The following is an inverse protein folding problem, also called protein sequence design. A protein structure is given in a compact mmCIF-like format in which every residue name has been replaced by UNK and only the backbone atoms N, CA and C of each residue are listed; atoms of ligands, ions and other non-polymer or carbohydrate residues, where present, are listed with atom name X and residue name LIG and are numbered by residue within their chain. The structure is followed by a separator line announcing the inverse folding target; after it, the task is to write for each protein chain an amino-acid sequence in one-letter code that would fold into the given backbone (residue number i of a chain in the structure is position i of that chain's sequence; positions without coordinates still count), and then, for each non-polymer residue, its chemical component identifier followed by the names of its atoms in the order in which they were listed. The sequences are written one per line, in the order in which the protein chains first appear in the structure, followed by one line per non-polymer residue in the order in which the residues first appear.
data_IF_150803492843
#
_entry.id   IF_150803492843
#
_cell.length_a   1.000
_cell.length_b   1.000
_cell.length_c   1.000
_cell.angle_alpha   90.00
_cell.angle_beta   90.00
_cell.angle_gamma   90.00
#
_symmetry.space_group_name_H-M   'P 1'
#
loop_
_entity.id
_entity.type
_entity.pdbx_description
1 polymer ?
#
# COMPACT_ATOMS: atom_id res chain seq x y z
N UNK A 1 10.18 23.45 51.15
CA UNK A 1 9.15 22.20 51.48
C UNK A 1 7.97 21.95 50.80
N UNK A 2 8.63 20.83 49.63
CA UNK A 2 7.41 20.34 48.90
C UNK A 2 6.61 19.33 49.79
N UNK A 3 5.72 19.24 48.98
CA UNK A 3 5.39 17.44 48.71
C UNK A 3 4.12 17.46 47.23
N UNK A 4 5.08 17.00 46.40
CA UNK A 4 4.32 16.44 44.98
C UNK A 4 3.36 15.08 45.55
N UNK A 5 2.59 14.85 44.87
CA UNK A 5 2.23 13.84 44.58
C UNK A 5 1.88 13.94 43.12
N UNK A 6 2.77 13.37 42.30
CA UNK A 6 2.89 13.16 40.67
C UNK A 6 2.58 11.64 40.38
N UNK A 7 1.37 10.91 39.93
CA UNK A 7 1.30 10.03 39.34
C UNK A 7 2.53 9.29 38.33
N UNK A 8 3.32 7.92 38.92
CA UNK A 8 4.51 7.06 38.36
C UNK A 8 3.49 6.98 36.92
N UNK A 9 3.41 6.76 35.57
CA UNK A 9 3.94 6.85 34.84
C UNK A 9 5.45 5.79 34.65
N UNK A 10 5.46 4.53 34.23
CA UNK A 10 6.38 3.74 33.83
C UNK A 10 7.01 4.33 32.48
N UNK A 11 8.57 4.70 32.79
CA UNK A 11 9.08 5.06 31.34
C UNK A 11 9.73 3.62 30.57
N UNK A 12 9.70 3.73 29.65
CA UNK A 12 10.22 2.52 28.45
C UNK A 12 11.96 2.73 28.39
N UNK A 13 12.43 2.24 29.04
CA UNK A 13 14.15 2.36 29.10
C UNK A 13 14.26 1.54 30.31
N UNK A 14 14.93 0.38 29.76
CA UNK A 14 15.70 -0.11 30.07
C UNK A 14 15.98 -1.90 29.83
N UNK A 15 16.43 -2.27 28.50
CA UNK A 15 17.34 -3.29 28.41
C UNK A 15 17.94 -3.50 27.09
N UNK A 16 19.30 -3.37 26.88
CA UNK A 16 20.29 -3.49 26.18
C UNK A 16 21.36 -4.83 27.14
N UNK A 17 22.07 -5.05 25.71
CA UNK A 17 23.10 -6.30 26.58
C UNK A 17 22.56 -7.73 26.24
N UNK A 18 23.63 -8.36 25.29
CA UNK A 18 24.75 -8.77 24.72
C UNK A 18 24.46 -9.23 23.87
N UNK A 19 25.26 -8.65 22.46
CA UNK A 19 26.42 -9.91 21.80
C UNK A 19 26.57 -8.69 20.72
N UNK A 20 27.75 -7.97 20.76
CA UNK A 20 28.48 -7.46 19.69
C UNK A 20 29.70 -8.53 18.93
N UNK A 21 29.74 -8.15 17.94
CA UNK A 21 31.22 -8.05 16.96
C UNK A 21 30.82 -8.20 15.15
N UNK A 22 31.18 -7.50 14.26
CA UNK A 22 31.55 -8.22 12.98
C UNK A 22 30.94 -6.77 11.93
N UNK A 23 32.01 -6.00 12.14
CA UNK A 23 32.24 -5.29 10.62
C UNK A 23 33.55 -5.96 10.10
N UNK A 24 32.33 -5.94 8.15
CA UNK A 24 33.45 -6.65 7.52
C UNK A 24 33.17 -5.82 6.25
N UNK A 25 34.64 -5.22 6.25
CA UNK A 25 35.18 -4.24 4.66
C UNK A 25 35.07 -5.34 4.47
N UNK A 26 34.18 -5.80 2.70
CA UNK A 26 34.23 -6.15 1.51
C UNK A 26 35.75 -5.51 0.10
N UNK A 27 36.71 -5.62 0.56
CA UNK A 27 37.92 -5.17 -0.85
C UNK A 27 37.18 -6.29 -1.61
N UNK A 28 36.74 -5.83 -3.18
CA UNK A 28 36.93 -6.59 -4.25
C UNK A 28 38.23 -7.22 -4.64
N UNK A 29 38.63 -8.21 -4.90
CA UNK A 29 39.54 -9.33 -5.11
C UNK A 29 39.05 -10.25 -6.22
N UNK A 30 39.23 -10.34 -7.39
CA UNK A 30 39.13 -11.04 -8.63
C UNK A 30 39.82 -12.16 -8.79
N UNK A 31 38.93 -13.15 -8.82
CA UNK A 31 39.40 -14.32 -9.46
C UNK A 31 38.16 -15.60 -9.73
N UNK A 32 38.09 -15.98 -11.25
CA UNK A 32 36.92 -16.97 -11.38
C UNK A 32 37.34 -18.14 -11.22
N UNK A 33 36.35 -19.12 -11.18
CA UNK A 33 36.31 -20.71 -11.89
C UNK A 33 34.65 -20.62 -11.41
N UNK A 34 33.81 -21.54 -12.48
CA UNK A 34 32.32 -21.69 -11.82
C UNK A 34 32.03 -23.26 -10.91
N UNK A 35 31.20 -23.37 -10.50
CA UNK A 35 30.43 -23.94 -10.00
C UNK A 35 28.87 -23.98 -10.08
N UNK A 36 28.11 -24.59 -11.28
CA UNK A 36 26.75 -24.94 -10.55
C UNK A 36 26.58 -26.42 -10.38
N UNK A 37 26.74 -26.96 -9.33
CA UNK A 37 25.50 -28.15 -8.75
C UNK A 37 24.68 -28.21 -7.82
N UNK A 38 23.72 -28.20 -8.40
CA UNK A 38 22.29 -28.99 -7.57
C UNK A 38 22.34 -28.39 -6.07
N UNK A 39 21.03 -28.11 -5.54
CA UNK A 39 19.77 -28.16 -5.81
C UNK A 39 18.49 -28.76 -4.55
N UNK A 40 17.44 -27.63 -4.41
CA UNK A 40 16.70 -27.56 -3.48
C UNK A 40 15.53 -26.83 -3.87
N UNK A 41 14.35 -27.54 -4.26
CA UNK A 41 13.41 -27.26 -4.62
C UNK A 41 12.36 -26.53 -4.31
N UNK A 42 12.81 -25.42 -4.81
CA UNK A 42 11.52 -24.28 -4.31
C UNK A 42 10.41 -24.89 -5.06
N UNK A 43 9.18 -24.99 -4.15
CA UNK A 43 8.39 -24.83 -4.53
C UNK A 43 8.12 -23.08 -5.14
N UNK A 44 8.02 -22.59 -6.60
CA UNK A 44 7.24 -21.61 -6.75
C UNK A 44 5.89 -21.84 -6.62
N UNK A 45 5.09 -21.09 -5.78
CA UNK A 45 3.96 -20.59 -6.32
C UNK A 45 3.65 -20.37 -7.62
N UNK A 46 2.64 -21.08 -8.06
CA UNK A 46 2.78 -20.66 -9.39
C UNK A 46 1.84 -19.89 -10.04
N UNK A 47 2.51 -18.52 -10.25
CA UNK A 47 2.36 -17.48 -10.96
C UNK A 47 1.23 -17.46 -11.55
N UNK A 48 -0.22 -16.67 -11.75
CA UNK A 48 -1.12 -16.29 -12.39
C UNK A 48 -0.57 -15.63 -13.30
N UNK A 49 0.47 -15.92 -14.26
CA UNK A 49 1.20 -15.31 -15.57
C UNK A 49 -0.15 -15.05 -16.33
N UNK A 50 -1.64 -16.09 -16.52
CA UNK A 50 -2.31 -15.41 -17.31
C UNK A 50 -3.35 -15.21 -17.34
N UNK A 51 -3.59 -14.28 -16.04
CA UNK A 51 -4.67 -12.78 -15.87
C UNK A 51 -4.00 -11.57 -16.60
N UNK A 52 -4.62 -11.80 -17.47
CA UNK A 52 -4.96 -10.36 -18.37
C UNK A 52 -5.72 -9.16 -17.95
N UNK A 53 -5.29 -8.49 -17.72
CA UNK A 53 -6.38 -6.75 -17.36
C UNK A 53 -6.70 -6.24 -18.68
N UNK A 54 -7.93 -6.37 -18.74
CA UNK A 54 -8.36 -5.97 -19.78
C UNK A 54 -9.77 -5.23 -19.84
N UNK A 55 -10.11 -3.92 -20.69
CA UNK A 55 -11.01 -3.09 -20.51
C UNK A 55 -12.14 -4.17 -21.23
N UNK A 56 -13.17 -2.99 -20.34
CA UNK A 56 -14.29 -4.12 -21.09
C UNK A 56 -14.78 -3.53 -22.25
N UNK A 57 -15.47 -4.05 -22.96
CA UNK A 57 -16.25 -4.10 -24.63
C UNK A 57 -16.72 -2.34 -24.50
N UNK A 58 -17.48 -2.27 -23.85
CA UNK A 58 -17.65 -0.53 -23.79
C UNK A 58 -16.26 0.44 -23.54
N UNK A 59 -14.99 -0.08 -23.61
CA UNK A 59 -14.05 0.90 -23.05
C UNK A 59 -13.98 1.31 -21.60
N UNK A 60 -14.91 0.89 -20.78
CA UNK A 60 -14.25 1.07 -19.27
C UNK A 60 -13.58 0.34 -18.53
N UNK A 61 -12.99 0.40 -17.45
CA UNK A 61 -12.19 0.07 -16.54
C UNK A 61 -12.20 0.60 -14.96
N UNK A 62 -12.89 -0.38 -14.14
CA UNK A 62 -13.38 -0.02 -13.05
C UNK A 62 -12.18 -0.88 -11.86
N UNK A 63 -11.22 0.73 -10.91
CA UNK A 63 -10.50 -0.06 -9.80
C UNK A 63 -11.13 0.62 -8.33
N UNK A 64 -10.81 -0.22 -7.76
CA UNK A 64 -11.35 -0.09 -6.08
C UNK A 64 -9.96 0.00 -5.60
N UNK A 65 -9.78 0.95 -4.68
CA UNK A 65 -8.38 0.76 -3.45
C UNK A 65 -9.41 0.65 -2.06
N UNK A 66 -8.58 -0.34 -1.83
CA UNK A 66 -9.30 -0.76 0.12
C UNK A 66 -7.33 0.17 0.53
N UNK A 67 -7.82 0.22 1.91
CA UNK A 67 -6.11 0.54 2.83
C UNK A 67 -6.43 0.65 3.97
N UNK A 68 -5.44 0.32 4.87
CA UNK A 68 -5.78 0.31 6.12
C UNK A 68 -7.06 -0.24 6.96
N UNK A 69 -7.41 -1.54 6.33
CA UNK A 69 -7.98 -2.20 6.90
C UNK A 69 -7.53 -2.60 8.60
N UNK A 70 -6.34 -2.94 8.56
CA UNK A 70 -5.73 -3.06 9.84
C UNK A 70 -6.44 -4.03 10.80
N UNK A 71 -7.02 -4.66 10.91
CA UNK A 71 -7.30 -5.36 11.93
C UNK A 71 -6.10 -6.89 11.75
N UNK A 72 -6.57 -7.93 13.22
CA UNK A 72 -5.99 -8.78 13.61
C UNK A 72 -6.76 -10.31 12.57
N UNK A 73 -6.50 -11.07 13.19
CA UNK A 73 -7.35 -12.29 12.74
C UNK A 73 -9.11 -12.14 12.94
N UNK A 74 -9.00 -11.01 14.68
CA UNK A 74 -10.45 -11.36 14.96
C UNK A 74 -11.22 -9.57 14.15
N UNK A 75 -11.23 -9.51 13.11
CA UNK A 75 -11.28 -8.48 12.28
C UNK A 75 -12.98 -7.97 12.46
N UNK A 76 -13.02 -6.71 12.68
CA UNK A 76 -14.29 -5.95 12.45
C UNK A 76 -15.20 -6.46 11.83
N UNK A 77 -16.35 -7.08 11.99
CA UNK A 77 -17.30 -7.17 10.74
C UNK A 77 -18.04 -6.40 10.08
N UNK A 78 -17.62 -4.93 10.29
CA UNK A 78 -17.89 -3.79 9.64
C UNK A 78 -16.96 -3.52 8.57
N UNK A 79 -16.04 -3.58 8.59
CA UNK A 79 -14.60 -3.97 7.58
C UNK A 79 -15.02 -4.45 6.68
N UNK A 80 -15.45 -5.73 6.66
CA UNK A 80 -15.63 -6.92 6.04
C UNK A 80 -17.22 -6.23 5.28
N UNK A 81 -18.34 -5.64 6.09
CA UNK A 81 -19.35 -5.30 5.07
C UNK A 81 -19.48 -4.13 4.50
N UNK A 82 -18.24 -3.14 5.14
CA UNK A 82 -17.97 -1.90 4.06
C UNK A 82 -17.76 -2.56 2.42
N UNK A 83 -16.38 -3.88 2.97
CA UNK A 83 -15.81 -4.11 1.67
C UNK A 83 -16.51 -4.84 0.52
N UNK A 84 -17.65 -5.53 1.22
CA UNK A 84 -18.27 -6.30 0.44
C UNK A 84 -19.60 -5.96 0.11
N UNK A 85 -20.22 -4.01 -0.05
CA UNK A 85 -21.22 -3.48 0.05
C UNK A 85 -20.29 -2.74 -1.10
N UNK A 86 -19.21 -1.89 -0.73
CA UNK A 86 -18.78 -1.41 -1.77
C UNK A 86 -18.70 -2.37 -3.20
N UNK A 87 -17.59 -3.74 -2.96
CA UNK A 87 -17.89 -4.28 -4.15
C UNK A 87 -19.01 -4.90 -4.96
N UNK A 88 -20.02 -5.16 -4.46
CA UNK A 88 -21.32 -5.35 -5.05
C UNK A 88 -22.04 -4.02 -5.35
N UNK A 89 -21.60 -3.08 -4.93
CA UNK A 89 -22.28 -1.59 -5.46
C UNK A 89 -21.58 -1.12 -6.35
N UNK A 90 -19.83 -0.84 -6.71
CA UNK A 90 -19.54 -0.96 -8.05
C UNK A 90 -19.01 -1.79 -8.86
N UNK A 91 -19.44 -3.12 -8.50
CA UNK A 91 -18.76 -4.38 -9.54
C UNK A 91 -17.28 -3.64 -10.06
N UNK A 92 -16.07 -3.49 -9.43
CA UNK A 92 -15.10 -3.52 -10.09
C UNK A 92 -14.24 -4.47 -10.71
N UNK A 93 -13.64 -3.85 -11.81
CA UNK A 93 -12.50 -5.33 -12.48
C UNK A 93 -11.33 -5.53 -11.69
N UNK A 94 -11.13 -4.62 -10.99
CA UNK A 94 -10.27 -4.75 -10.43
C UNK A 94 -10.00 -4.10 -8.43
N UNK A 95 -9.50 -4.71 -7.69
CA UNK A 95 -8.89 -4.35 -6.66
C UNK A 95 -7.69 -3.78 -6.36
N UNK A 96 -7.35 -3.01 -5.69
CA UNK A 96 -6.06 -2.70 -5.21
C UNK A 96 -6.17 -2.51 -3.43
N UNK A 97 -5.54 -3.75 -2.64
CA UNK A 97 -5.32 -3.87 -1.56
C UNK A 97 -3.56 -2.82 -0.83
N UNK A 98 -4.06 -1.50 -0.29
CA UNK A 98 -2.87 -0.68 -0.58
C UNK A 98 -1.91 0.07 0.60
N UNK A 99 -1.45 -1.55 1.35
CA UNK A 99 -1.25 -1.32 2.27
C UNK A 99 -1.97 -1.38 3.93
N UNK A 100 -1.17 -1.30 4.72
CA UNK A 100 -1.87 -1.97 6.33
C UNK A 100 -3.08 -2.69 6.07
N UNK A 101 -2.80 -3.92 5.62
CA UNK A 101 -4.14 -5.19 5.23
C UNK A 101 -4.51 -5.65 6.41
N UNK A 102 -2.94 -5.58 7.62
CA UNK A 102 -3.60 -6.30 8.84
C UNK A 102 -2.90 -5.97 10.15
N UNK A 103 -2.75 -6.02 11.15
CA UNK A 103 -1.69 -5.71 12.02
C UNK A 103 -1.21 -6.06 12.68
N UNK A 104 -0.52 -5.65 14.02
CA UNK A 104 -0.06 -6.50 15.28
C UNK A 104 -1.27 -7.38 15.68
N UNK A 105 -0.98 -7.83 16.79
CA UNK A 105 -2.11 -8.79 17.42
C UNK A 105 -2.20 -10.74 17.33
N UNK A 106 -1.61 -10.72 15.74
CA UNK A 106 -1.27 -11.99 15.76
C UNK A 106 -0.21 -12.89 16.46
N UNK A 107 -0.24 -13.79 16.87
CA UNK A 107 0.99 -14.36 18.07
C UNK A 107 1.09 -15.65 17.34
N UNK A 108 0.70 -16.27 16.16
CA UNK A 108 1.09 -17.39 14.87
C UNK A 108 1.22 -16.89 14.03
N UNK A 109 1.60 -18.25 12.73
CA UNK A 109 1.81 -18.05 11.66
C UNK A 109 0.04 -18.46 11.32
N UNK A 110 -0.85 -19.14 11.85
CA UNK A 110 -1.95 -19.48 11.40
C UNK A 110 -2.88 -17.95 11.91
N UNK A 111 -3.02 -17.33 12.62
CA UNK A 111 -3.90 -16.49 12.78
C UNK A 111 -3.35 -14.81 11.83
N UNK A 112 -1.67 -14.94 11.39
CA UNK A 112 -1.56 -13.88 10.46
C UNK A 112 -2.14 -14.37 9.22
N UNK A 113 -2.35 -15.85 8.92
CA UNK A 113 -2.99 -16.38 7.71
C UNK A 113 -4.25 -16.20 7.78
N UNK A 114 -4.69 -16.22 8.99
CA UNK A 114 -6.79 -16.12 9.13
C UNK A 114 -7.00 -14.51 8.38
N UNK A 115 -5.99 -13.38 9.50
CA UNK A 115 -6.08 -11.67 9.18
C UNK A 115 -6.28 -11.74 7.73
N UNK A 116 -4.98 -12.18 6.99
CA UNK A 116 -4.97 -12.08 5.56
C UNK A 116 -6.24 -12.18 4.77
N UNK A 117 -6.89 -13.64 5.25
CA UNK A 117 -7.80 -14.44 4.77
C UNK A 117 -9.15 -13.43 5.14
N UNK A 118 -9.18 -12.68 5.98
CA UNK A 118 -10.34 -12.27 5.89
C UNK A 118 -10.69 -11.19 4.92
N UNK A 119 -9.52 -10.53 4.67
CA UNK A 119 -9.32 -9.38 3.88
C UNK A 119 -9.50 -9.71 1.96
N UNK A 120 -9.14 -10.97 1.90
CA UNK A 120 -8.71 -11.67 0.41
C UNK A 120 -10.27 -12.00 0.18
N UNK A 121 -10.76 -12.63 1.22
CA UNK A 121 -12.12 -13.31 0.76
C UNK A 121 -12.92 -12.71 -0.02
N UNK A 122 -13.52 -11.38 0.88
CA UNK A 122 -14.58 -10.63 -0.36
C UNK A 122 -14.40 -10.77 -1.82
N UNK A 123 -13.25 -9.99 -2.20
CA UNK A 123 -12.58 -10.04 -3.74
C UNK A 123 -12.76 -11.66 -4.08
N UNK A 124 -12.51 -12.32 -3.45
CA UNK A 124 -12.32 -14.01 -4.03
C UNK A 124 -12.75 -14.86 -4.86
N UNK A 125 -14.68 -14.59 -3.41
CA UNK A 125 -15.78 -15.08 -3.55
C UNK A 125 -16.60 -14.38 -4.44
N UNK A 126 -16.19 -13.11 -5.13
CA UNK A 126 -16.75 -12.54 -6.33
C UNK A 126 -15.89 -12.50 -7.29
N UNK A 127 -14.91 -13.67 -7.68
CA UNK A 127 -13.85 -13.49 -8.64
C UNK A 127 -13.40 -12.03 -9.13
N UNK A 128 -13.31 -11.02 -8.45
CA UNK A 128 -12.79 -9.60 -8.75
C UNK A 128 -11.08 -9.98 -8.44
N UNK A 129 -10.42 -9.60 -9.68
CA UNK A 129 -9.35 -9.40 -10.17
C UNK A 129 -8.38 -8.95 -8.89
N UNK A 130 -7.42 -8.73 -8.08
CA UNK A 130 -6.75 -7.82 -7.00
C UNK A 130 -5.18 -8.34 -7.45
N UNK A 131 -4.64 -6.95 -6.18
CA UNK A 131 -3.30 -6.85 -6.01
C UNK A 131 -2.85 -6.31 -4.64
N UNK A 132 -2.33 -6.75 -3.68
CA UNK A 132 -1.76 -5.73 -2.67
C UNK A 132 -0.16 -5.09 -2.66
N UNK A 133 -0.06 -4.39 -2.19
CA UNK A 133 1.06 -3.33 -1.42
C UNK A 133 1.16 -3.64 -0.27
N UNK A 134 1.88 -3.72 0.76
CA UNK A 134 2.61 -3.57 2.18
C UNK A 134 2.60 -2.04 3.08
N UNK A 135 1.89 -2.32 3.90
CA UNK A 135 2.35 -0.97 4.61
C UNK A 135 3.09 -1.28 6.05
N UNK A 136 3.18 -0.34 6.74
CA UNK A 136 4.58 -0.14 8.10
C UNK A 136 4.08 -1.09 8.81
N UNK A 137 2.15 -1.42 9.48
CA UNK A 137 1.73 -2.08 10.23
C UNK A 137 1.83 -3.91 9.76
N UNK A 138 2.08 -4.08 8.40
CA UNK A 138 1.48 -5.62 7.98
C UNK A 138 2.89 -6.63 8.32
N UNK A 139 3.51 -5.98 9.18
CA UNK A 139 4.68 -7.07 9.22
C UNK A 139 4.90 -6.90 10.85
N UNK A 140 3.89 -6.42 11.80
CA UNK A 140 3.94 -5.78 13.06
C UNK A 140 3.85 -7.14 13.78
N UNK A 141 3.27 -7.96 13.16
CA UNK A 141 2.81 -9.61 14.08
C UNK A 141 3.93 -10.70 13.50
N UNK A 142 5.34 -9.92 13.03
CA UNK A 142 5.90 -10.74 12.29
C UNK A 142 7.20 -11.60 13.38
N UNK A 143 7.62 -10.51 14.29
CA UNK A 143 8.45 -11.23 15.02
C UNK A 143 7.81 -11.91 16.24
N UNK A 144 6.41 -12.02 16.09
CA UNK A 144 5.92 -13.07 16.95
C UNK A 144 5.19 -14.63 16.36
N UNK A 145 4.38 -13.79 15.14
CA UNK A 145 4.19 -15.52 14.71
C UNK A 145 4.59 -16.20 13.40
N UNK A 146 5.89 -15.36 12.91
CA UNK A 146 7.32 -15.59 12.21
C UNK A 146 6.79 -16.00 10.70
N UNK A 147 6.36 -15.19 10.41
CA UNK A 147 5.81 -14.98 8.52
C UNK A 147 6.55 -13.42 8.22
N UNK A 148 7.60 -13.82 7.06
CA UNK A 148 7.98 -12.48 6.45
C UNK A 148 7.27 -11.93 5.85
N UNK A 149 7.35 -11.06 5.30
CA UNK A 149 6.66 -10.19 4.58
C UNK A 149 6.28 -10.81 2.91
N UNK A 150 7.69 -11.45 2.76
CA UNK A 150 7.76 -12.36 1.67
C UNK A 150 6.78 -13.74 1.59
N UNK A 151 6.33 -14.23 2.86
CA UNK A 151 5.45 -15.32 3.51
C UNK A 151 4.23 -15.05 3.09
N UNK A 152 4.14 -13.32 3.71
CA UNK A 152 2.80 -13.00 3.30
C UNK A 152 2.08 -13.09 1.41
N UNK A 153 3.14 -12.31 0.78
CA UNK A 153 3.07 -11.86 -0.12
C UNK A 153 2.49 -13.47 -0.72
N UNK A 154 3.29 -14.52 -0.75
CA UNK A 154 3.48 -16.22 -1.47
C UNK A 154 2.20 -16.41 -0.95
N UNK A 155 1.55 -16.34 0.32
CA UNK A 155 0.16 -16.81 1.27
C UNK A 155 -1.13 -16.04 0.31
N UNK A 156 -0.78 -14.62 -0.49
CA UNK A 156 -1.80 -13.93 -1.08
C UNK A 156 -1.79 -14.05 -2.93
N UNK A 157 -0.73 -14.79 -3.28
CA UNK A 157 -0.10 -15.02 -4.51
C UNK A 157 -0.72 -16.32 -4.86
N UNK A 158 -0.99 -17.13 -4.01
CA UNK A 158 -1.54 -18.45 -4.46
C UNK A 158 -3.24 -18.62 -4.54
N UNK A 159 -3.71 -16.83 -4.00
CA UNK A 159 -5.20 -17.48 -4.57
C UNK A 159 -5.20 -17.23 -5.74
N UNK A 160 -6.71 -17.48 -6.18
CA UNK A 160 -7.08 -17.74 -7.46
C UNK A 160 -7.14 -16.24 -8.58
N UNK A 161 -7.64 -15.51 -7.86
CA UNK A 161 -7.85 -14.07 -8.34
C UNK A 161 -6.76 -13.25 -7.98
N UNK A 162 -5.75 -13.26 -7.21
CA UNK A 162 -4.69 -12.34 -6.85
C UNK A 162 -3.81 -12.35 -8.31
N UNK A 163 -3.22 -11.15 -8.50
CA UNK A 163 -2.05 -11.18 -9.39
C UNK A 163 -0.83 -10.64 -9.03
N UNK A 164 -0.30 -10.30 -7.73
CA UNK A 164 0.76 -9.98 -7.56
C UNK A 164 1.85 -11.00 -8.27
N UNK A 165 2.81 -10.68 -8.43
CA UNK A 165 4.04 -10.94 -8.40
C UNK A 165 4.93 -11.29 -7.41
N UNK A 166 5.97 -11.98 -7.64
CA UNK A 166 7.45 -11.96 -6.92
C UNK A 166 8.19 -10.41 -6.62
N UNK A 167 7.78 -9.33 -7.42
CA UNK A 167 8.47 -8.46 -7.32
C UNK A 167 9.88 -8.47 -7.78
N UNK A 168 10.31 -7.74 -8.59
CA UNK A 168 11.75 -7.70 -9.55
C UNK A 168 12.44 -7.73 -8.44
N UNK A 169 13.86 -8.64 -9.06
CA UNK A 169 15.05 -8.86 -8.15
C UNK A 169 15.71 -7.74 -7.49
N UNK A 170 16.29 -7.31 -6.31
CA UNK A 170 17.73 -6.60 -6.26
C UNK A 170 16.80 -4.86 -5.87
N UNK A 171 15.48 -4.79 -6.11
CA UNK A 171 14.48 -3.77 -6.04
C UNK A 171 14.18 -3.61 -4.03
N UNK A 172 14.46 -2.44 -3.95
CA UNK A 172 13.69 -2.43 -2.25
C UNK A 172 12.55 -2.73 -2.19
N UNK A 173 11.70 -3.35 -1.19
CA UNK A 173 10.64 -4.21 -0.76
C UNK A 173 9.76 -5.26 -1.21
N UNK A 174 9.08 -5.76 -1.22
CA UNK A 174 8.34 -6.97 -1.50
C UNK A 174 7.17 -6.57 -2.32
N UNK A 175 6.91 -7.68 -3.32
CA UNK A 175 5.64 -7.22 -4.05
C UNK A 175 5.76 -5.92 -5.53
N UNK A 176 6.99 -5.19 -5.49
CA UNK A 176 6.95 -3.86 -6.33
C UNK A 176 6.67 -4.53 -7.57
N UNK A 177 5.52 -4.37 -8.24
CA UNK A 177 4.95 -4.69 -9.62
C UNK A 177 4.43 -3.50 -10.46
N UNK A 178 4.32 -4.10 -11.39
CA UNK A 178 3.58 -3.16 -12.81
C UNK A 178 2.68 -3.76 -13.04
N UNK A 179 1.17 -3.60 -13.22
CA UNK A 179 0.21 -4.52 -14.17
C UNK A 179 -0.06 -4.00 -15.61
N UNK A 180 0.06 -3.64 -16.63
CA UNK A 180 -0.67 -3.89 -17.84
C UNK A 180 -2.02 -4.04 -18.25
N UNK A 181 -2.86 -3.19 -18.14
CA UNK A 181 -4.31 -3.31 -18.76
C UNK A 181 -4.47 -2.90 -20.21
N UNK A 182 -4.71 -4.27 -21.14
CA UNK A 182 -5.39 -4.23 -22.60
C UNK A 182 -6.64 -3.64 -22.78
N UNK A 183 -6.24 -2.96 -24.15
CA UNK A 183 -7.59 -2.23 -24.82
C UNK A 183 -8.86 -3.39 -24.77
N UNK A 184 -9.98 -2.60 -25.03
CA UNK A 184 -10.86 -3.48 -25.06
C UNK A 184 -10.57 -4.82 -26.62
N UNK A 185 -10.01 -4.21 -27.16
CA UNK A 185 -9.70 -5.55 -28.37
C UNK A 185 -8.52 -6.25 -28.19
N UNK A 186 -8.11 -5.97 -26.72
CA UNK A 186 -6.63 -6.62 -26.84
C UNK A 186 -5.64 -6.61 -27.32
N UNK A 187 -5.59 -5.47 -27.91
CA UNK A 187 -4.58 -5.26 -29.28
C UNK A 187 -3.43 -3.92 -28.58
N UNK A 188 -3.75 -3.77 -27.54
CA UNK A 188 -2.63 -2.53 -26.97
C UNK A 188 -2.82 -2.34 -25.79
N UNK A 189 -1.44 -2.12 -25.14
CA UNK A 189 -1.77 -1.60 -23.47
C UNK A 189 -2.32 0.02 -23.42
N UNK A 190 -3.67 -0.30 -23.22
CA UNK A 190 -4.37 1.07 -22.65
C UNK A 190 -4.09 1.66 -21.33
N UNK A 191 -3.43 1.23 -20.44
CA UNK A 191 -3.29 1.59 -19.03
C UNK A 191 -2.63 0.93 -18.47
N UNK A 192 -1.38 1.45 -17.42
CA UNK A 192 -0.64 1.01 -16.38
C UNK A 192 -1.07 1.01 -14.96
N UNK A 193 -0.68 -0.33 -14.21
CA UNK A 193 -1.06 0.16 -12.22
C UNK A 193 0.59 -0.04 -11.45
N UNK A 194 1.08 1.16 -10.90
CA UNK A 194 2.50 0.97 -10.56
C UNK A 194 2.11 0.32 -9.31
N UNK A 195 2.00 -0.49 -8.00
CA UNK A 195 2.43 -0.96 -7.32
C UNK A 195 3.63 -1.06 -6.28
N UNK A 196 4.08 -0.53 -5.42
CA UNK A 196 5.10 0.27 -5.06
C UNK A 196 4.91 0.04 -3.42
N UNK A 197 5.54 -1.08 -2.72
CA UNK A 197 6.02 -1.03 -1.35
C UNK A 197 7.16 0.15 -0.69
N UNK A 198 6.11 0.89 -0.17
CA UNK A 198 6.79 2.06 0.17
C UNK A 198 7.48 1.80 1.59
N UNK A 199 7.48 0.86 1.82
CA UNK A 199 8.45 0.44 3.63
C UNK A 199 7.58 0.96 4.75
N UNK A 200 8.00 0.48 5.89
CA UNK A 200 7.63 0.44 7.28
C UNK A 200 8.15 1.65 7.76
N UNK A 201 9.34 1.60 8.76
CA UNK A 201 9.98 2.50 9.24
C UNK A 201 11.53 2.89 9.06
N UNK A 202 11.49 4.28 9.24
CA UNK A 202 12.72 4.95 9.03
C UNK A 202 14.00 4.00 10.19
N UNK A 203 15.38 3.82 9.69
CA UNK A 203 16.01 2.94 10.15
C UNK A 203 16.52 4.32 11.66
N UNK A 204 16.75 3.47 13.04
CA UNK A 204 16.99 4.36 13.82
C UNK A 204 17.98 5.45 13.91
N UNK A 205 19.35 4.67 13.08
CA UNK A 205 20.09 6.38 12.47
C UNK A 205 20.90 6.05 11.21
N UNK A 206 21.01 6.96 10.59
CA UNK A 206 21.86 6.92 9.31
C UNK A 206 23.29 7.64 9.31
N UNK A 207 24.33 6.52 9.41
CA UNK A 207 25.69 7.79 9.38
C UNK A 207 26.07 8.04 11.03
N UNK A 208 25.18 7.66 12.18
CA UNK A 208 25.08 8.17 13.02
C UNK A 208 24.37 8.78 14.03
N UNK A 209 23.78 9.42 12.92
CA UNK A 209 22.69 10.23 13.20
C UNK A 209 21.11 10.22 13.22
N UNK A 210 20.42 10.10 14.31
CA UNK A 210 18.82 9.53 14.82
C UNK A 210 18.00 11.01 13.71
N UNK A 211 16.97 10.62 13.97
CA UNK A 211 15.63 11.75 13.15
C UNK A 211 14.98 12.58 14.06
N UNK A 212 15.44 12.62 15.50
CA UNK A 212 14.99 13.54 15.81
C UNK A 212 14.57 15.18 15.27
N UNK A 213 13.19 15.40 15.33
CA UNK A 213 12.70 16.63 14.98
C UNK A 213 12.24 16.13 13.24
N UNK A 214 12.76 14.58 12.98
CA UNK A 214 12.15 14.44 11.58
C UNK A 214 11.15 13.16 11.34
N UNK A 215 10.23 12.73 10.72
CA UNK A 215 9.39 12.19 10.26
C UNK A 215 10.19 10.57 10.35
N UNK A 216 9.84 9.21 10.75
CA UNK A 216 10.28 8.78 11.29
C UNK A 216 9.61 7.07 10.39
N UNK A 217 8.30 7.47 9.36
CA UNK A 217 8.06 6.33 8.19
C UNK A 217 9.03 6.34 7.71
N UNK A 218 9.19 4.95 6.83
CA UNK A 218 9.53 4.75 5.85
C UNK A 218 9.27 5.22 4.75
N UNK A 219 10.58 5.73 3.15
CA UNK A 219 10.21 5.95 1.84
C UNK A 219 10.62 5.21 1.10
N UNK A 220 10.07 5.29 -0.05
CA UNK A 220 10.60 4.83 -1.54
C UNK A 220 12.27 4.90 -1.75
N UNK A 221 12.72 4.00 -1.71
CA UNK A 221 14.43 4.28 -2.31
C UNK A 221 14.45 4.40 -3.41
N UNK A 222 16.41 4.76 -3.22
CA UNK A 222 16.25 5.00 -5.38
C UNK A 222 16.61 4.05 -6.01
N UNK A 223 16.64 3.12 -5.81
CA UNK A 223 16.61 1.93 -6.52
C UNK A 223 15.28 1.59 -6.96
N UNK A 224 14.38 2.30 -6.29
CA UNK A 224 12.24 1.75 -6.64
C UNK A 224 12.10 2.66 -7.96
N UNK A 225 12.88 4.06 -7.36
CA UNK A 225 12.88 5.26 -8.40
C UNK A 225 13.64 4.86 -9.63
N UNK A 226 14.65 4.11 -9.78
CA UNK A 226 15.18 3.88 -10.85
C UNK A 226 14.47 2.98 -11.86
N UNK A 227 14.49 1.79 -10.80
CA UNK A 227 13.13 0.57 -11.32
C UNK A 227 11.77 1.29 -12.27
N UNK A 228 10.89 2.26 -11.56
CA UNK A 228 10.08 2.74 -12.40
C UNK A 228 10.15 3.58 -13.26
N UNK A 229 11.57 3.99 -13.28
CA UNK A 229 11.82 4.94 -14.43
C UNK A 229 12.38 4.19 -15.63
N UNK A 230 13.63 3.33 -15.40
CA UNK A 230 13.78 2.33 -16.49
C UNK A 230 13.04 1.82 -16.77
N UNK A 231 11.75 1.00 -16.42
CA UNK A 231 10.58 -0.41 -16.64
C UNK A 231 9.79 0.80 -17.92
N UNK A 232 9.55 2.01 -17.05
CA UNK A 232 8.80 2.89 -18.02
C UNK A 232 9.34 3.19 -19.00
N UNK A 233 10.48 3.48 -19.46
CA UNK A 233 11.43 3.80 -20.56
C UNK A 233 10.83 2.77 -21.56
N UNK A 234 11.80 1.56 -20.83
CA UNK A 234 11.48 -0.26 -21.97
C UNK A 234 9.82 -0.44 -22.07
N UNK A 235 9.38 0.14 -21.37
CA UNK A 235 7.88 0.10 -21.81
C UNK A 235 7.24 0.99 -22.99
N UNK A 236 7.67 2.50 -22.98
CA UNK A 236 7.64 3.10 -24.22
C UNK A 236 8.31 2.92 -25.52
N UNK A 237 9.54 2.33 -25.51
CA UNK A 237 10.44 1.55 -26.53
C UNK A 237 9.65 0.44 -27.07
N UNK A 238 9.00 -0.70 -26.10
CA UNK A 238 8.78 -1.31 -26.89
C UNK A 238 7.02 -1.02 -27.73
N UNK A 239 6.37 -0.16 -27.08
CA UNK A 239 5.34 -0.24 -27.33
C UNK A 239 4.93 0.80 -28.15
N UNK A 240 6.04 2.10 -27.95
CA UNK A 240 6.19 3.12 -29.37
C UNK A 240 5.56 4.01 -28.78
N UNK A 241 4.88 4.39 -27.84
CA UNK A 241 3.76 5.53 -26.71
C UNK A 241 4.41 5.17 -25.25
N UNK A 242 4.01 6.45 -24.38
CA UNK A 242 3.39 6.23 -22.98
C UNK A 242 2.79 5.71 -22.72
N UNK A 243 2.53 4.49 -21.83
CA UNK A 243 1.24 3.98 -21.30
C UNK A 243 0.94 4.92 -20.42
N UNK A 244 -0.36 5.90 -19.91
CA UNK A 244 -0.97 6.17 -19.25
C UNK A 244 -0.98 5.23 -17.78
N UNK A 245 -0.92 5.48 -16.43
CA UNK A 245 -0.65 4.57 -15.56
C UNK A 245 -1.45 5.58 -14.21
N UNK A 246 -1.45 4.59 -13.22
CA UNK A 246 -1.65 5.14 -11.88
C UNK A 246 -0.50 4.32 -10.98
N UNK A 247 -0.15 5.26 -10.03
CA UNK A 247 0.89 4.41 -8.59
C UNK A 247 0.03 4.25 -7.59
N UNK A 248 -0.02 3.26 -6.89
CA UNK A 248 -0.22 3.14 -5.64
C UNK A 248 1.02 3.20 -4.87
N UNK A 249 0.95 3.51 -3.31
CA UNK A 249 1.85 3.13 -2.41
C UNK A 249 1.25 3.65 -1.02
N UNK A 250 1.88 2.84 -0.31
CA UNK A 250 1.33 3.17 1.38
C UNK A 250 1.42 4.24 2.17
N UNK A 251 3.14 4.67 2.35
CA UNK A 251 3.39 5.78 3.05
C UNK A 251 3.58 6.96 1.91
N UNK A 252 3.09 8.12 2.53
CA UNK A 252 2.79 9.30 1.20
C UNK A 252 3.76 9.62 0.64
N UNK A 253 3.89 10.59 -0.35
CA UNK A 253 5.38 11.35 -0.60
C UNK A 253 5.51 12.32 -0.08
N UNK A 254 6.64 13.22 -0.24
CA UNK A 254 6.41 14.57 0.48
C UNK A 254 5.11 15.50 -0.53
N UNK A 255 5.38 14.99 -1.41
CA UNK A 255 4.70 16.41 -2.73
C UNK A 255 3.20 15.99 -1.80
N UNK A 256 2.71 14.98 -1.55
CA UNK A 256 1.31 15.17 -0.68
C UNK A 256 0.57 16.35 -0.04
N UNK A 257 1.93 16.57 0.92
CA UNK A 257 2.08 17.87 1.82
C UNK A 257 2.40 19.25 1.21
N UNK A 258 3.27 19.13 0.48
CA UNK A 258 3.71 20.07 -0.83
C UNK A 258 2.37 20.91 -1.31
N UNK A 259 1.73 19.51 -2.08
CA UNK A 259 0.36 19.99 -3.10
C UNK A 259 -0.16 20.59 -1.79
N UNK A 260 -1.42 20.06 -0.91
CA UNK A 260 -1.55 20.22 0.25
C UNK A 260 -1.82 22.02 0.72
N UNK A 261 -0.30 22.85 0.77
CA UNK A 261 0.08 24.06 1.20
C UNK A 261 0.83 24.73 0.09
N UNK A 262 0.95 24.17 -1.27
CA UNK A 262 1.20 25.09 -2.24
C UNK A 262 2.96 25.46 -1.81
N UNK A 263 3.27 24.60 -0.99
CA UNK A 263 4.63 25.13 -0.18
C UNK A 263 5.52 23.67 0.07
N UNK A 264 6.54 23.75 -0.18
CA UNK A 264 7.99 23.60 0.37
C UNK A 264 8.13 23.17 1.98
N UNK A 265 8.04 24.71 2.91
CA UNK A 265 8.11 25.04 3.71
C UNK A 265 7.10 26.24 4.61
N UNK A 266 6.09 26.62 4.01
CA UNK A 266 5.08 26.74 4.05
C UNK A 266 3.73 26.03 4.78
N UNK A 267 2.58 26.25 6.15
CA UNK A 267 2.09 24.89 6.69
C UNK A 267 0.81 26.18 7.02
N UNK A 268 0.72 27.03 6.96
CA UNK A 268 -0.43 28.01 7.50
C UNK A 268 -1.61 28.03 6.62
N UNK A 269 -2.79 28.08 7.47
CA UNK A 269 -4.21 28.28 6.68
C UNK A 269 -4.34 28.73 5.60
N UNK A 270 -3.72 30.34 5.14
CA UNK A 270 -3.37 30.78 3.86
C UNK A 270 -2.25 29.97 2.89
N UNK A 271 -1.44 29.42 2.92
CA UNK A 271 -0.97 28.41 2.15
C UNK A 271 -2.04 27.08 1.77
N UNK A 272 -2.77 27.15 2.71
CA UNK A 272 -4.01 25.82 1.90
C UNK A 272 -4.64 26.15 1.23
N UNK A 273 -5.49 27.61 1.35
CA UNK A 273 -6.08 28.44 0.81
C UNK A 273 -5.53 29.03 -0.34
N UNK A 274 -4.16 29.05 -0.62
CA UNK A 274 -3.93 29.49 -2.15
C UNK A 274 -3.79 27.98 -2.91
N UNK A 275 -3.17 27.00 -2.02
CA UNK A 275 -3.62 25.63 -2.70
C UNK A 275 -4.59 25.21 -3.13
N UNK A 276 -5.82 24.96 -2.41
CA UNK A 276 -7.20 24.84 -2.76
C UNK A 276 -7.48 25.10 -4.60
N UNK A 277 -7.01 26.31 -4.93
CA UNK A 277 -7.56 27.13 -5.80
C UNK A 277 -6.55 26.43 -7.06
N UNK A 278 -5.33 26.60 -6.72
CA UNK A 278 -3.86 26.55 -7.73
C UNK A 278 -3.81 25.03 -8.09
N UNK A 279 -4.43 24.00 -7.16
CA UNK A 279 -4.37 22.28 -7.11
C UNK A 279 -5.14 21.40 -7.05
N UNK A 280 -6.60 22.50 -7.43
CA UNK A 280 -7.63 21.83 -7.47
C UNK A 280 -8.24 21.11 -6.19
N UNK A 281 -7.56 21.15 -5.06
CA UNK A 281 -7.84 20.26 -4.32
C UNK A 281 -9.56 20.12 -3.83
N UNK A 282 -9.86 18.60 -3.22
CA UNK A 282 -11.02 18.28 -2.89
C UNK A 282 -11.28 17.07 -1.65
N UNK A 283 -12.08 17.18 -1.29
CA UNK A 283 -12.16 16.21 0.08
C UNK A 283 -11.79 17.06 1.10
N UNK A 284 -11.57 16.40 2.20
CA UNK A 284 -11.13 16.31 3.52
C UNK A 284 -9.68 16.09 4.26
N UNK A 285 -8.83 16.64 4.86
CA UNK A 285 -7.86 16.84 5.33
C UNK A 285 -8.28 16.42 6.89
N UNK A 286 -7.64 15.85 7.79
CA UNK A 286 -8.24 15.77 9.02
C UNK A 286 -6.94 15.37 9.92
N UNK A 287 -5.76 15.13 9.31
CA UNK A 287 -4.47 14.50 9.98
C UNK A 287 -3.16 15.27 8.98
N UNK A 288 -1.88 15.20 9.64
CA UNK A 288 -0.69 15.65 8.59
C UNK A 288 -0.15 14.49 8.17
N UNK A 289 0.25 14.76 6.84
CA UNK A 289 0.76 13.47 5.90
C UNK A 289 1.85 13.18 6.48
N UNK A 290 2.06 11.70 6.69
CA UNK A 290 3.06 11.16 7.18
C UNK A 290 4.16 11.16 6.17
N UNK A 291 4.97 11.54 5.39
CA UNK A 291 5.75 10.75 4.80
C UNK A 291 7.20 10.57 5.59
N UNK A 292 8.33 9.68 5.14
CA UNK A 292 9.48 8.96 5.38
C UNK A 292 10.56 10.56 5.59
N UNK A 293 11.65 10.73 6.12
CA UNK A 293 12.41 11.78 6.55
C UNK A 293 13.33 11.79 5.09
N UNK A 294 13.09 11.15 4.00
CA UNK A 294 13.86 11.54 2.90
C UNK A 294 13.20 11.36 1.55
N UNK A 295 13.17 12.69 0.88
CA UNK A 295 12.63 12.74 -0.57
C UNK A 295 13.48 11.54 -1.35
N UNK A 296 12.94 10.68 -2.10
CA UNK A 296 14.09 10.37 -2.92
C UNK A 296 14.11 10.18 -4.28
N UNK A 297 13.00 11.41 -4.28
CA UNK A 297 12.86 12.08 -6.34
C UNK A 297 11.77 11.31 -6.79
N UNK A 298 11.23 10.45 -6.69
CA UNK A 298 10.12 9.95 -6.79
C UNK A 298 9.16 10.85 -7.73
N UNK A 299 8.45 11.82 -7.41
CA UNK A 299 7.82 12.65 -7.90
C UNK A 299 8.48 13.28 -9.25
N UNK A 300 10.10 13.63 -8.96
CA UNK A 300 10.65 13.92 -10.27
C UNK A 300 10.87 13.08 -11.31
N UNK A 301 10.90 11.57 -10.95
CA UNK A 301 10.73 10.87 -11.93
C UNK A 301 9.81 10.72 -12.63
N UNK A 302 8.74 10.61 -11.96
CA UNK A 302 7.12 10.72 -12.54
C UNK A 302 7.04 12.05 -13.56
N UNK A 303 7.26 12.94 -12.92
CA UNK A 303 7.33 14.22 -13.94
C UNK A 303 7.76 13.75 -15.38
N UNK A 304 9.27 13.87 -15.49
CA UNK A 304 10.37 13.08 -16.32
C UNK A 304 10.08 12.79 -17.46
N UNK A 305 9.17 10.94 -16.86
CA UNK A 305 8.71 10.32 -17.54
C UNK A 305 7.41 10.69 -17.65
N UNK A 306 6.38 10.91 -17.32
CA UNK A 306 4.68 12.45 -17.57
C UNK A 306 3.97 10.80 -18.14
N UNK A 307 4.58 9.76 -17.56
CA UNK A 307 3.40 8.27 -18.00
C UNK A 307 2.48 8.39 -16.93
N UNK A 308 2.63 8.42 -15.62
CA UNK A 308 2.21 8.48 -14.36
C UNK A 308 1.07 9.63 -14.34
N UNK A 309 -0.61 9.51 -14.16
CA UNK A 309 -1.28 10.36 -13.97
C UNK A 309 -1.82 10.50 -12.63
N UNK A 310 -1.75 9.56 -11.62
CA UNK A 310 -2.24 9.62 -10.15
C UNK A 310 -0.75 8.67 -9.43
N UNK A 311 -0.99 9.37 -8.24
CA UNK A 311 -0.59 8.74 -6.99
C UNK A 311 -1.22 8.59 -5.78
N UNK A 312 -1.33 7.46 -5.52
CA UNK A 312 -2.91 7.37 -4.27
C UNK A 312 -1.94 6.73 -3.09
N UNK A 313 -2.19 7.48 -1.72
CA UNK A 313 -1.76 6.42 -0.33
C UNK A 313 -2.83 6.59 0.43
N UNK A 314 -2.61 5.57 1.51
CA UNK A 314 -3.14 5.38 2.58
C UNK A 314 -2.47 5.46 3.44
N UNK A 315 -2.19 4.73 4.92
CA UNK A 315 -1.47 5.36 6.00
C UNK A 315 -1.86 6.26 6.95
N UNK A 316 -2.09 7.84 6.67
CA UNK A 316 -3.35 8.83 7.40
C UNK A 316 -4.62 8.82 7.15
N UNK A 317 -5.16 7.87 7.43
CA UNK A 317 -6.51 7.03 8.12
C UNK A 317 -7.67 8.34 7.56
N UNK A 318 -7.84 9.50 8.17
CA UNK A 318 -8.46 10.14 8.15
C UNK A 318 -8.38 11.87 7.21
N UNK A 319 -7.56 11.29 6.16
CA UNK A 319 -7.23 11.96 4.98
C UNK A 319 -7.76 11.13 3.62
N UNK A 320 -8.82 12.20 3.06
CA UNK A 320 -9.58 11.62 2.03
C UNK A 320 -9.70 12.28 0.91
N UNK A 321 -8.41 13.49 0.68
CA UNK A 321 -8.68 14.62 -0.26
C UNK A 321 -7.73 14.00 -1.17
N UNK A 322 -8.19 14.24 -2.83
CA UNK A 322 -6.99 14.61 -3.63
C UNK A 322 -6.81 15.65 -4.52
N UNK A 323 -5.79 16.21 -5.21
CA UNK A 323 -5.46 17.34 -5.96
C UNK A 323 -4.75 17.05 -7.26
N UNK A 324 -4.56 18.09 -7.85
CA UNK A 324 -3.71 18.02 -9.49
C UNK A 324 -2.33 18.71 -9.09
N UNK A 325 -1.58 18.24 -8.99
CA UNK A 325 -0.32 18.72 -8.44
C UNK A 325 0.60 18.10 -9.58
N UNK A 326 0.77 19.52 -10.46
CA UNK A 326 1.36 19.65 -11.85
C UNK A 326 0.99 18.83 -13.34
N UNK A 327 -0.31 18.32 -13.27
CA UNK A 327 -0.53 17.35 -14.14
C UNK A 327 -1.06 15.51 -13.32
N UNK A 328 -0.23 15.33 -12.25
CA UNK A 328 -0.77 14.45 -11.37
C UNK A 328 -1.49 14.50 -10.28
N UNK A 329 -2.43 13.71 -10.28
CA UNK A 329 -3.41 13.43 -9.05
C UNK A 329 -2.61 13.40 -7.87
N UNK A 330 -2.97 13.95 -7.15
CA UNK A 330 -1.95 13.02 -5.92
C UNK A 330 -3.33 13.43 -3.92
N UNK A 331 -3.20 12.01 -3.63
CA UNK A 331 -4.45 11.83 -3.20
C UNK A 331 -4.17 10.64 -2.13
N UNK A 332 -5.38 10.64 -1.16
CA UNK A 332 -5.49 9.68 -0.22
C UNK A 332 -6.89 8.63 -0.42
N UNK A 333 -7.24 7.81 0.39
CA UNK A 333 -7.89 7.00 0.27
C UNK A 333 -8.34 7.14 1.88
N UNK A 334 -9.39 7.29 2.12
CA UNK A 334 -9.38 6.78 3.83
C UNK A 334 -9.36 5.16 4.52
N UNK A 335 -8.77 4.87 5.31
CA UNK A 335 -9.18 3.78 5.83
C UNK A 335 -10.30 3.12 5.71
N UNK A 336 -10.48 2.29 5.12
CA UNK A 336 -11.37 0.67 5.56
C UNK A 336 -11.61 0.53 6.73
N UNK A 337 -11.14 -0.05 7.99
CA UNK A 337 -10.85 -0.40 8.58
C UNK A 337 -11.52 0.00 9.90
N UNK A 338 -12.31 -0.70 10.37
CA UNK A 338 -12.61 -0.24 11.63
C UNK A 338 -12.21 0.05 12.91
N UNK A 339 -11.29 -1.62 13.46
CA UNK A 339 -10.38 -1.75 14.23
C UNK A 339 -9.06 -0.74 13.96
N UNK A 340 -8.95 -0.27 13.12
CA UNK A 340 -8.25 1.00 13.03
C UNK A 340 -7.99 2.07 13.65
N UNK A 341 -6.84 3.41 14.67
CA UNK A 341 -7.95 4.40 14.88
C UNK A 341 -8.79 5.73 13.65
N UNK A 342 -9.62 6.52 13.80
CA UNK A 342 -10.15 7.22 13.14
C UNK A 342 -9.94 8.63 13.93
N UNK A 343 -11.22 9.47 13.45
CA UNK A 343 -11.76 10.80 13.86
C UNK A 343 -11.97 10.85 15.74
N UNK A 344 -11.72 11.42 16.14
CA UNK A 344 -11.85 11.65 17.80
C UNK A 344 -13.32 11.33 18.05
N UNK A 345 -13.76 11.17 18.95
CA UNK A 345 -15.22 10.62 19.78
C UNK A 345 -16.44 10.17 18.91
N UNK A 346 -17.63 10.88 18.76
CA UNK A 346 -18.65 10.08 18.14
C UNK A 346 -18.53 9.77 16.15
N UNK A 347 -17.41 10.85 16.03
CA UNK A 347 -17.27 11.10 14.82
C UNK A 347 -15.96 10.08 13.83
N UNK A 348 -15.45 9.09 15.06
CA UNK A 348 -14.18 8.27 14.83
C UNK A 348 -14.63 7.66 13.77
N UNK A 349 -15.82 6.66 12.56
CA UNK A 349 -15.88 6.22 11.78
C UNK A 349 -16.50 7.09 10.79
N UNK A 350 -16.68 7.96 10.78
CA UNK A 350 -17.25 8.98 9.95
C UNK A 350 -16.83 8.99 8.25
N UNK A 351 -15.36 8.86 8.21
CA UNK A 351 -14.57 8.64 6.88
C UNK A 351 -14.25 7.53 6.47
N UNK A 352 -14.77 6.43 7.39
CA UNK A 352 -14.36 4.76 6.67
C UNK A 352 -15.47 4.72 5.34
N UNK A 353 -13.78 4.25 4.35
CA UNK A 353 -14.60 4.27 3.17
C UNK A 353 -13.34 3.40 2.18
N UNK A 354 -13.44 3.42 0.74
CA UNK A 354 -12.84 2.85 -0.08
C UNK A 354 -13.11 4.33 -1.28
N UNK A 355 -11.60 4.09 -2.28
CA UNK A 355 -11.77 5.29 -2.81
C UNK A 355 -12.02 4.21 -4.23
N UNK A 356 -12.73 5.07 -5.88
CA UNK A 356 -12.81 4.78 -6.38
C UNK A 356 -11.90 5.22 -7.63
N UNK A 357 -11.48 4.48 -8.65
CA UNK A 357 -10.85 4.63 -10.18
C UNK A 357 -12.11 4.68 -11.18
N UNK A 358 -12.27 5.44 -12.29
CA UNK A 358 -12.97 4.98 -13.56
C UNK A 358 -12.56 5.25 -14.64
N UNK A 359 -11.64 4.36 -15.18
CA UNK A 359 -10.91 4.73 -16.95
C UNK A 359 -11.94 4.18 -17.84
N UNK A 360 -11.52 5.29 -18.56
CA UNK A 360 -12.17 5.05 -20.26
C UNK A 360 -11.36 5.26 -20.87
N UNK A 361 -10.83 3.92 -21.89
CA UNK A 361 -9.97 3.86 -22.53
C UNK A 361 -9.95 4.63 -23.94
N UNK A 362 -11.11 5.46 -24.61
CA UNK A 362 -11.49 6.95 -25.50
C UNK A 362 -10.98 7.82 -24.83
N UNK A 363 -11.00 8.53 -24.03
CA UNK A 363 -10.09 9.71 -23.06
C UNK A 363 -8.64 9.51 -23.30
N UNK A 364 -8.43 10.91 -23.31
CA UNK A 364 -7.15 11.93 -23.50
C UNK A 364 -5.96 11.05 -22.57
N UNK A 365 -6.58 10.79 -21.19
CA UNK A 365 -5.43 10.45 -19.83
C UNK A 365 -5.96 9.04 -19.55
N UNK A 366 -7.47 8.45 -20.06
CA UNK A 366 -8.06 7.19 -19.40
C UNK A 366 -8.55 7.20 -17.95
N UNK A 367 -7.65 8.01 -17.22
CA UNK A 367 -8.36 8.55 -15.62
C UNK A 367 -9.52 9.43 -15.93
N UNK A 368 -10.87 9.15 -15.55
CA UNK A 368 -12.01 10.38 -15.91
C UNK A 368 -12.11 10.95 -14.51
N UNK A 369 -12.34 10.14 -13.46
CA UNK A 369 -13.05 10.63 -11.83
C UNK A 369 -12.27 9.60 -11.19
N UNK A 370 -12.31 10.16 -9.75
CA UNK A 370 -11.79 9.38 -8.76
C UNK A 370 -12.57 10.31 -7.47
N UNK A 371 -13.48 9.26 -6.84
CA UNK A 371 -14.22 9.82 -5.66
C UNK A 371 -13.82 8.47 -4.25
N UNK A 372 -14.68 9.16 -3.77
CA UNK A 372 -14.66 8.45 -2.00
C UNK A 372 -16.29 7.97 -2.08
N UNK A 373 -16.41 6.55 -1.18
CA UNK A 373 -17.24 5.94 -1.06
C UNK A 373 -17.36 5.64 0.68
N UNK A 374 -18.28 5.90 1.38
CA UNK A 374 -18.38 5.95 2.69
C UNK A 374 -19.23 4.96 3.20
N UNK A 375 -18.58 4.21 4.12
CA UNK A 375 -19.64 3.28 4.98
C UNK A 375 -21.14 3.80 5.60
N UNK A 376 -20.97 4.86 5.89
CA UNK A 376 -22.24 6.10 6.16
C UNK A 376 -23.18 5.69 4.72
N UNK A 377 -22.59 5.61 3.60
CA UNK A 377 -23.76 5.65 2.47
C UNK A 377 -24.56 4.81 2.26
N UNK A 378 -24.00 3.35 2.73
CA UNK A 378 -24.19 1.90 2.79
C UNK A 378 -25.40 1.40 4.02
N UNK A 379 -25.35 2.62 4.74
CA UNK A 379 -26.16 2.10 6.47
C UNK A 379 -25.49 0.85 7.11
N UNK A 380 -24.00 1.48 7.42
CA UNK A 380 -23.38 0.58 7.92
C UNK A 380 -23.05 1.30 9.16
N UNK A 381 -22.75 0.66 10.59
CA UNK A 381 -23.16 1.11 11.66
C UNK A 381 -21.60 1.37 12.39
N UNK A 382 -21.66 2.96 12.30
CA UNK A 382 -20.42 3.40 12.66
C UNK A 382 -20.46 4.04 14.60
N UNK A 383 -20.94 2.98 14.97
CA UNK A 383 -20.61 3.41 16.69
C UNK A 383 -19.19 3.45 17.06
N UNK A 384 -18.70 3.61 17.94
CA UNK A 384 -17.73 4.24 18.41
C UNK A 384 -16.88 3.22 19.12
N UNK A 385 -17.49 1.60 18.80
CA UNK A 385 -17.72 1.16 19.70
C UNK A 385 -16.43 -0.68 19.03
N UNK A 386 -16.04 -1.29 19.59
CA UNK A 386 -15.45 -2.86 18.59
C UNK A 386 -16.63 -3.81 18.71
N UNK A 387 -16.43 -4.01 17.52
CA UNK A 387 -17.72 -5.27 16.90
C UNK A 387 -15.98 -6.14 15.88
N UNK A 388 -15.15 -6.75 16.52
CA UNK A 388 -14.31 -7.54 16.56
C UNK A 388 -15.41 -9.43 16.68
N UNK A 389 -14.88 -9.96 15.28
CA UNK A 389 -15.49 -11.62 15.19
C UNK A 389 -14.74 -12.35 15.42
N UNK A 390 -14.88 -13.50 15.04
CA UNK A 390 -14.28 -15.20 14.99
C UNK A 390 -13.72 -15.03 13.27
N UNK A 391 -12.47 -15.28 13.61
CA UNK A 391 -11.62 -15.28 12.18
C UNK A 391 -12.25 -16.59 11.34
N UNK A 392 -12.79 -15.89 9.65
CA UNK A 392 -13.15 -17.03 8.93
C UNK A 392 -12.13 -17.91 8.72
N UNK A 393 -12.22 -19.27 8.22
CA UNK A 393 -11.67 -20.23 8.15
C UNK A 393 -10.99 -20.42 7.14
N UNK A 394 -9.75 -21.05 6.84
CA UNK A 394 -8.61 -20.62 5.52
C UNK A 394 -9.48 -22.06 4.93
N UNK A 395 -9.42 -21.51 3.40
CA UNK A 395 -9.36 -22.87 2.85
C UNK A 395 -8.33 -24.14 3.13
N UNK A 396 -8.57 -25.72 3.34
CA UNK A 396 -7.98 -26.82 3.75
C UNK A 396 -6.33 -26.75 2.43
N UNK A 397 -6.74 -26.57 1.09
CA UNK A 397 -5.74 -26.49 0.14
C UNK A 397 -4.50 -25.52 0.74
N UNK A 398 -4.82 -24.09 1.74
CA UNK A 398 -4.20 -22.97 1.98
C UNK A 398 -3.65 -23.18 3.60
N UNK A 399 -3.90 -24.36 4.06
CA UNK A 399 -3.44 -23.98 5.92
C UNK A 399 -2.02 -25.52 5.55
N UNK A 400 -2.05 -25.90 4.62
CA UNK A 400 -1.14 -27.22 4.49
C UNK A 400 0.38 -27.09 3.75
N UNK A 401 1.02 -25.42 3.58
CA UNK A 401 2.22 -25.29 2.80
C UNK A 401 3.55 -25.10 4.16
N UNK A 402 3.77 -26.20 4.18
CA UNK A 402 4.76 -26.46 5.15
C UNK A 402 5.84 -25.39 4.62
N UNK A 403 6.14 -24.12 4.85
CA UNK A 403 7.28 -23.58 5.08
C UNK A 403 8.78 -24.41 4.96
N UNK A 404 8.93 -25.04 3.92
CA UNK A 404 10.40 -26.05 4.22
C UNK A 404 11.41 -24.96 3.36
N UNK A 405 12.33 -24.52 4.81
CA UNK A 405 12.95 -23.90 5.16
C UNK A 405 14.54 -24.81 4.34
N UNK A 406 15.21 -24.24 3.25
CA UNK A 406 15.76 -25.08 2.71
C UNK A 406 17.16 -25.15 3.68
#
# INVERSE_FOLDING_TARGET
MSLDEASKSMSRRDFIKVGGAGALALTLGSAGVPVELFGGGKVQAETNDNVKLQFNSDGKFKIVQFNDTQDDEHIDRRTVELMEKVLDAEKPDFVVLNGDNITWGCDTAIEMKQAMNNIAQPMEQRGIKWAVTFGNHDEDSTPNAGLSEEDMLQFYMAYKHNVNQPGERGITGTGNTHLLIQSSQGSKAAFNLWLLDSGRYAPQTIAGQDFEGYPTWDWLRFDQVGWYYETSKKLEEKLGYKVPSLMFIHIPLWEHRFMWYASVDGRSEADHARAVGKHQIVGERNEDECPGPINSGMFSAILARGDVKGVFCGHDHVNTYHGNYYGVLLGYAGSAGFGAYGLPGADRNRLRGARVFQLDEHTENVLVDTHMLYAKDYGIDLTANDQSTEPAPIPENKKQEKIVKP
#
